data_IF_905316212320
#
_entry.id   IF_905316212320
#
_cell.length_a   1.000
_cell.length_b   1.000
_cell.length_c   1.000
_cell.angle_alpha   90.00
_cell.angle_beta   90.00
_cell.angle_gamma   90.00
#
_symmetry.space_group_name_H-M   'P 1'
#
loop_
_entity.id
_entity.type
_entity.pdbx_description
1 polymer ?
2 non-polymer ?
3 non-polymer ?
4 non-polymer ?
5 water ?
#
# COMPACT_ATOMS: atom_id res chain seq x y z
N UNK A 8 4.03 4.86 13.49
CA UNK A 8 4.72 5.37 12.31
C UNK A 8 4.52 4.43 11.13
N UNK A 9 3.78 3.35 11.37
CA UNK A 9 3.60 2.32 10.36
C UNK A 9 2.63 2.69 9.23
N UNK A 10 2.36 1.70 8.39
CA UNK A 10 1.35 1.79 7.34
C UNK A 10 0.13 1.06 7.83
N UNK A 11 -1.02 1.72 7.80
CA UNK A 11 -2.26 1.10 8.25
C UNK A 11 -3.26 0.97 7.12
N UNK A 12 -4.12 -0.04 7.23
CA UNK A 12 -5.23 -0.24 6.31
C UNK A 12 -6.51 -0.27 7.14
N UNK A 13 -7.42 0.65 6.86
CA UNK A 13 -8.67 0.79 7.60
C UNK A 13 -9.78 0.96 6.57
N UNK A 14 -10.85 0.19 6.68
CA UNK A 14 -11.97 0.33 5.77
C UNK A 14 -12.86 1.47 6.24
N UNK A 15 -13.18 2.37 5.31
CA UNK A 15 -14.08 3.48 5.59
C UNK A 15 -15.12 3.47 4.49
N UNK A 16 -16.40 3.46 4.86
CA UNK A 16 -17.48 3.41 3.89
C UNK A 16 -17.32 2.27 2.90
N UNK A 17 -16.78 1.15 3.38
CA UNK A 17 -16.65 -0.05 2.57
C UNK A 17 -15.41 -0.12 1.69
N UNK A 18 -14.56 0.91 1.75
CA UNK A 18 -13.36 0.93 0.92
C UNK A 18 -12.10 1.01 1.76
N UNK A 19 -11.00 0.39 1.28
CA UNK A 19 -9.76 0.41 2.04
C UNK A 19 -9.04 1.75 1.92
N UNK A 20 -8.64 2.27 3.07
CA UNK A 20 -7.87 3.50 3.15
C UNK A 20 -6.52 3.13 3.71
N UNK A 21 -5.48 3.39 2.94
CA UNK A 21 -4.12 3.06 3.32
C UNK A 21 -3.39 4.34 3.67
N UNK A 22 -2.92 4.43 4.91
CA UNK A 22 -2.24 5.62 5.41
C UNK A 22 -0.75 5.35 5.58
N UNK A 23 0.07 6.26 5.09
CA UNK A 23 1.51 6.04 5.07
C UNK A 23 2.27 7.32 5.32
N UNK A 24 3.44 7.23 5.96
CA UNK A 24 4.30 8.38 5.96
C UNK A 24 5.22 8.26 4.76
N UNK A 25 5.29 9.34 4.01
CA UNK A 25 6.11 9.40 2.82
C UNK A 25 7.39 10.15 3.20
N UNK A 26 8.49 9.89 2.48
CA UNK A 26 9.82 10.35 2.91
C UNK A 26 9.95 11.86 3.07
N UNK A 27 9.26 12.63 2.23
CA UNK A 27 9.47 14.08 2.17
C UNK A 27 8.73 14.93 3.21
N UNK A 28 7.80 14.34 3.95
CA UNK A 28 7.07 15.07 5.00
C UNK A 28 6.61 14.18 6.16
N UNK A 29 6.36 14.78 7.32
CA UNK A 29 5.88 14.04 8.49
C UNK A 29 4.38 13.86 8.44
N UNK A 30 3.72 14.78 7.75
CA UNK A 30 2.29 14.70 7.57
C UNK A 30 2.03 13.38 6.87
N UNK A 31 1.34 12.47 7.56
CA UNK A 31 0.92 11.22 6.94
C UNK A 31 -0.07 11.54 5.86
N UNK A 32 -0.16 10.69 4.85
CA UNK A 32 -1.21 10.88 3.87
C UNK A 32 -1.91 9.56 3.57
N UNK A 33 -3.15 9.68 3.16
CA UNK A 33 -3.98 8.51 2.96
C UNK A 33 -4.42 8.33 1.52
N UNK A 34 -4.49 7.07 1.12
CA UNK A 34 -4.83 6.64 -0.22
C UNK A 34 -6.04 5.73 -0.16
N UNK A 35 -7.12 6.12 -0.83
CA UNK A 35 -8.30 5.28 -0.89
C UNK A 35 -8.31 4.54 -2.21
N UNK A 36 -8.54 3.23 -2.15
CA UNK A 36 -8.44 2.38 -3.33
C UNK A 36 -9.76 1.69 -3.60
N UNK A 37 -10.02 1.39 -4.87
CA UNK A 37 -11.18 0.60 -5.26
C UNK A 37 -10.71 -0.84 -5.47
N UNK A 38 -11.06 -1.74 -4.54
CA UNK A 38 -10.51 -3.10 -4.54
C UNK A 38 -10.72 -3.87 -5.83
N UNK A 39 -11.90 -3.72 -6.43
CA UNK A 39 -12.25 -4.51 -7.61
C UNK A 39 -11.65 -4.00 -8.92
N UNK A 40 -11.26 -2.73 -8.97
CA UNK A 40 -10.73 -2.18 -10.20
C UNK A 40 -9.29 -1.66 -10.12
N UNK A 41 -8.86 -1.21 -8.94
CA UNK A 41 -7.48 -0.73 -8.80
C UNK A 41 -6.54 -1.91 -8.61
N UNK A 42 -5.34 -1.80 -9.17
CA UNK A 42 -4.29 -2.82 -9.00
C UNK A 42 -3.16 -2.31 -8.11
N UNK A 43 -2.27 -3.22 -7.74
CA UNK A 43 -1.02 -2.88 -7.06
C UNK A 43 -0.29 -1.77 -7.79
N UNK A 44 -0.21 -1.86 -9.12
CA UNK A 44 0.50 -0.86 -9.91
C UNK A 44 -0.11 0.52 -9.79
N UNK A 45 -1.44 0.57 -9.68
CA UNK A 45 -2.14 1.84 -9.51
C UNK A 45 -1.75 2.48 -8.18
N UNK A 46 -1.77 1.70 -7.11
CA UNK A 46 -1.40 2.21 -5.81
C UNK A 46 0.05 2.69 -5.82
N UNK A 47 0.96 1.92 -6.42
CA UNK A 47 2.37 2.32 -6.42
C UNK A 47 2.57 3.61 -7.21
N UNK A 48 1.82 3.77 -8.29
CA UNK A 48 1.92 4.99 -9.08
C UNK A 48 1.41 6.18 -8.27
N UNK A 49 0.32 6.00 -7.53
CA UNK A 49 -0.19 7.08 -6.68
C UNK A 49 0.84 7.50 -5.65
N UNK A 50 1.54 6.54 -5.05
CA UNK A 50 2.59 6.86 -4.07
C UNK A 50 3.66 7.72 -4.70
N UNK A 51 4.13 7.31 -5.88
CA UNK A 51 5.19 8.04 -6.56
C UNK A 51 4.75 9.44 -6.96
N UNK A 52 3.50 9.58 -7.39
CA UNK A 52 2.97 10.90 -7.75
C UNK A 52 2.85 11.83 -6.55
N UNK A 53 2.66 11.27 -5.36
CA UNK A 53 2.47 12.07 -4.16
C UNK A 53 3.79 12.62 -3.63
N UNK A 54 4.89 11.91 -3.89
CA UNK A 54 6.19 12.27 -3.31
C UNK A 54 7.35 12.02 -4.27
N UNK A 55 7.90 13.11 -4.80
CA UNK A 55 9.02 13.02 -5.74
C UNK A 55 10.30 12.50 -5.08
N UNK A 56 10.32 12.47 -3.75
CA UNK A 56 11.44 11.91 -3.02
C UNK A 56 11.48 10.39 -3.10
N UNK A 57 10.40 9.79 -3.58
CA UNK A 57 10.39 8.33 -3.73
C UNK A 57 11.18 7.90 -4.97
N UNK A 58 12.25 7.14 -4.74
CA UNK A 58 13.07 6.61 -5.83
C UNK A 58 12.65 5.20 -6.18
N UNK A 59 12.21 4.47 -5.17
CA UNK A 59 11.89 3.05 -5.31
C UNK A 59 10.67 2.70 -4.48
N UNK A 60 9.71 2.02 -5.10
CA UNK A 60 8.57 1.50 -4.36
C UNK A 60 8.16 0.13 -4.93
N UNK A 61 7.84 -0.80 -4.04
CA UNK A 61 7.48 -2.15 -4.45
C UNK A 61 6.71 -2.82 -3.35
N UNK A 62 5.89 -3.81 -3.72
CA UNK A 62 5.16 -4.58 -2.75
C UNK A 62 5.58 -6.04 -2.85
N UNK A 63 5.77 -6.66 -1.69
CA UNK A 63 6.19 -8.05 -1.58
C UNK A 63 5.25 -8.85 -0.69
N UNK A 64 5.23 -10.16 -0.90
CA UNK A 64 4.51 -11.04 -0.01
C UNK A 64 5.24 -11.09 1.33
N UNK A 65 4.59 -11.64 2.37
CA UNK A 65 5.33 -11.74 3.63
C UNK A 65 6.60 -12.59 3.50
N UNK A 66 6.61 -13.52 2.56
CA UNK A 66 7.78 -14.38 2.34
C UNK A 66 8.85 -13.69 1.49
N UNK A 67 8.58 -12.46 1.07
CA UNK A 67 9.57 -11.69 0.33
C UNK A 67 9.57 -11.86 -1.18
N UNK A 68 8.45 -12.34 -1.73
CA UNK A 68 8.34 -12.51 -3.18
C UNK A 68 7.64 -11.29 -3.77
N UNK A 69 8.19 -10.72 -4.84
CA UNK A 69 7.58 -9.51 -5.41
C UNK A 69 6.18 -9.80 -5.93
N UNK A 70 5.26 -8.90 -5.64
CA UNK A 70 3.89 -8.98 -6.13
C UNK A 70 3.73 -8.28 -7.47
N UNK A 71 3.10 -8.95 -8.43
CA UNK A 71 2.92 -8.42 -9.77
C UNK A 71 2.09 -7.13 -9.74
N UNK A 72 2.46 -6.17 -10.58
CA UNK A 72 1.77 -4.88 -10.60
C UNK A 72 0.32 -5.03 -11.01
N UNK A 73 0.01 -6.04 -11.82
CA UNK A 73 -1.35 -6.20 -12.32
C UNK A 73 -2.31 -6.81 -11.30
N UNK A 74 -1.77 -7.29 -10.18
CA UNK A 74 -2.58 -7.91 -9.13
C UNK A 74 -3.62 -6.93 -8.59
N UNK A 75 -4.86 -7.38 -8.51
CA UNK A 75 -5.92 -6.54 -7.98
C UNK A 75 -5.72 -6.21 -6.51
N UNK A 76 -6.10 -5.00 -6.12
CA UNK A 76 -5.98 -4.62 -4.73
C UNK A 76 -6.81 -5.52 -3.83
N UNK A 77 -7.95 -5.99 -4.31
CA UNK A 77 -8.73 -6.91 -3.49
C UNK A 77 -7.95 -8.17 -3.14
N UNK A 78 -7.15 -8.67 -4.07
CA UNK A 78 -6.37 -9.87 -3.79
C UNK A 78 -5.22 -9.58 -2.83
N UNK A 79 -4.56 -8.45 -3.02
CA UNK A 79 -3.46 -8.07 -2.14
C UNK A 79 -3.94 -7.95 -0.70
N UNK A 80 -5.14 -7.40 -0.52
CA UNK A 80 -5.64 -7.06 0.81
C UNK A 80 -6.22 -8.23 1.61
N UNK A 81 -6.08 -9.42 1.07
CA UNK A 81 -6.53 -10.60 1.77
C UNK A 81 -5.53 -11.12 2.76
N UNK A 82 -4.35 -10.53 2.75
CA UNK A 82 -3.31 -10.99 3.64
C UNK A 82 -2.27 -9.90 3.84
N UNK A 83 -1.37 -10.14 4.79
CA UNK A 83 -0.25 -9.26 5.04
C UNK A 83 0.58 -9.10 3.79
N UNK A 84 1.30 -7.99 3.71
CA UNK A 84 2.27 -7.77 2.64
C UNK A 84 3.33 -6.80 3.13
N UNK A 85 4.40 -6.67 2.37
CA UNK A 85 5.43 -5.70 2.70
C UNK A 85 5.40 -4.59 1.66
N UNK A 86 5.54 -3.36 2.13
CA UNK A 86 5.61 -2.21 1.25
C UNK A 86 6.99 -1.58 1.44
N UNK A 87 7.77 -1.53 0.36
CA UNK A 87 9.09 -0.93 0.41
C UNK A 87 9.01 0.46 -0.20
N UNK A 88 9.47 1.46 0.55
CA UNK A 88 9.53 2.83 0.04
C UNK A 88 10.94 3.29 0.31
N UNK A 89 11.69 3.53 -0.76
CA UNK A 89 13.13 3.80 -0.68
C UNK A 89 13.84 2.73 0.15
N UNK A 90 14.53 3.12 1.22
CA UNK A 90 15.27 2.13 2.00
C UNK A 90 14.51 1.59 3.22
N UNK A 91 13.21 1.84 3.28
CA UNK A 91 12.41 1.38 4.41
C UNK A 91 11.41 0.31 3.98
N UNK A 92 11.26 -0.72 4.80
CA UNK A 92 10.28 -1.76 4.54
C UNK A 92 9.21 -1.73 5.63
N UNK A 93 7.95 -1.67 5.21
CA UNK A 93 6.83 -1.66 6.14
C UNK A 93 6.05 -2.96 6.07
N UNK A 94 5.79 -3.56 7.23
CA UNK A 94 4.96 -4.74 7.29
C UNK A 94 3.52 -4.27 7.46
N UNK A 95 2.69 -4.57 6.47
CA UNK A 95 1.32 -4.10 6.46
C UNK A 95 0.38 -5.26 6.79
N UNK A 96 -0.57 -5.01 7.69
CA UNK A 96 -1.48 -6.04 8.13
C UNK A 96 -2.93 -5.62 7.91
N UNK A 97 -3.47 -5.93 6.73
CA UNK A 97 -4.85 -5.52 6.44
C UNK A 97 -5.82 -6.36 7.25
N UNK A 98 -7.03 -5.84 7.50
CA UNK A 98 -8.03 -6.66 8.19
C UNK A 98 -8.52 -7.75 7.25
N UNK A 99 -8.71 -8.96 7.78
CA UNK A 99 -9.19 -10.05 6.94
C UNK A 99 -10.61 -9.78 6.46
N UNK A 100 -10.75 -9.57 5.15
CA UNK A 100 -12.05 -9.45 4.52
C UNK A 100 -12.20 -10.63 3.57
N UNK A 101 -13.43 -11.13 3.44
CA UNK A 101 -13.74 -12.34 2.65
C UNK A 101 -12.91 -12.53 1.36
N UNK A 102 -13.46 -12.08 0.23
CA UNK A 102 -12.78 -12.21 -1.06
C UNK A 102 -13.55 -11.50 -2.16
X LIG B 1 -1.04 -10.00 0.59
X LIG C 1 -5.52 3.79 7.07
X LIG D 1 0.08 -16.11 4.82
X LIG D 1 -1.04 -16.41 5.82
X LIG D 1 1.25 -17.06 5.03
X LIG D 1 0.60 -14.68 4.98
X LIG D 1 -0.46 -16.30 3.47
X LIG D 1 -2.19 -16.87 5.14
X LIG D 1 2.37 -16.56 4.32
X LIG D 1 0.58 -14.28 6.33
X LIG E 1 -0.24 -11.68 -4.46
X LIG E 1 -0.23 -10.42 -3.77
X LIG E 1 0.55 -11.75 -5.78
X LIG E 1 -0.11 -11.33 -6.98
X LIG F 1 14.78 10.69 -0.93
X LIG F 1 13.82 11.68 -0.51
X LIG F 1 15.20 10.85 -2.39
X LIG F 1 15.85 12.11 -2.59
#
# INVERSE_FOLDING_TARGET
GSHMASSDDVTVVYQNGLPVISVRLPSRRERCQFTLKPISDSVGVFLRQLQEEDRGIDRVAIYSPDGVRVAASTGMDLLLMDDFKLVINDLTYHVRPPKRDLLSHENAATLNDVKTLVQQLYTT
MG MG
MG MG
TRS C C1 C2 C3 N O1 O2 O3
EDO C1 O1 C2 O2
EDO C1 O1 C2 O2
#
